data_IF_208114943322
#
_entry.id   IF_208114943322
#
_cell.length_a   1.000
_cell.length_b   1.000
_cell.length_c   1.000
_cell.angle_alpha   90.00
_cell.angle_beta   90.00
_cell.angle_gamma   90.00
#
_symmetry.space_group_name_H-M   'P 1'
#
loop_
_entity.id
_entity.type
_entity.pdbx_description
1 polymer ?
#
# COMPACT_ATOMS: atom_id res chain seq x y z
N UNK A 1 -0.35 18.56 36.99
CA UNK A 1 0.63 17.61 36.41
C UNK A 1 0.29 16.90 35.36
N UNK A 2 -0.85 16.35 35.78
CA UNK A 2 -1.48 15.13 34.82
C UNK A 2 -1.96 15.44 33.71
N UNK A 3 -2.77 17.06 33.50
CA UNK A 3 -3.18 17.55 31.75
C UNK A 3 -2.26 18.30 31.44
N UNK A 4 -1.43 18.76 31.59
CA UNK A 4 0.00 18.96 30.43
C UNK A 4 0.30 17.82 29.97
N UNK A 5 0.40 16.49 30.55
CA UNK A 5 0.90 15.33 29.79
C UNK A 5 -0.05 14.70 28.78
N UNK A 6 -1.52 14.99 29.10
CA UNK A 6 -2.47 14.36 28.01
C UNK A 6 -2.39 15.37 27.33
N UNK A 7 -2.48 16.36 26.99
CA UNK A 7 -1.96 17.66 25.79
C UNK A 7 -0.76 17.03 25.36
N UNK A 8 0.45 16.78 25.58
CA UNK A 8 1.77 16.68 25.22
C UNK A 8 1.39 15.38 24.24
N UNK A 9 0.80 14.28 24.76
CA UNK A 9 0.51 13.42 24.18
C UNK A 9 -0.64 12.88 23.19
N UNK A 10 -1.78 13.89 22.89
CA UNK A 10 -2.65 14.19 22.13
C UNK A 10 -1.50 15.23 20.95
N UNK A 11 -0.91 15.76 21.39
CA UNK A 11 -0.37 16.38 20.41
C UNK A 11 0.79 15.40 19.56
N UNK A 12 1.33 14.63 20.39
CA UNK A 12 2.36 14.09 19.54
C UNK A 12 1.54 13.05 18.57
N UNK A 13 0.39 12.29 18.86
CA UNK A 13 0.01 11.66 18.00
C UNK A 13 -0.77 12.30 17.07
N UNK A 14 -1.46 13.86 16.78
CA UNK A 14 -1.89 14.55 16.01
C UNK A 14 -0.41 14.47 15.09
N UNK A 15 0.80 14.78 15.04
CA UNK A 15 1.92 14.59 14.52
C UNK A 15 2.12 13.39 14.04
N UNK A 16 1.95 12.38 14.73
CA UNK A 16 2.09 11.01 14.02
C UNK A 16 1.42 10.76 13.10
N UNK A 17 -0.01 10.93 12.72
CA UNK A 17 -1.45 10.96 12.16
C UNK A 17 -0.74 11.58 10.65
N UNK A 18 -0.42 12.62 10.62
CA UNK A 18 -0.38 13.67 9.91
C UNK A 18 0.74 13.17 8.93
N UNK A 19 1.93 12.73 9.47
CA UNK A 19 3.41 12.18 9.12
C UNK A 19 2.90 10.88 8.22
N UNK A 20 1.90 9.89 8.98
CA UNK A 20 1.60 8.27 8.18
C UNK A 20 0.65 9.00 7.02
N UNK A 21 -0.07 9.90 7.22
CA UNK A 21 -1.18 10.16 6.04
C UNK A 21 -0.21 10.54 4.45
N UNK A 22 0.53 11.36 4.79
CA UNK A 22 1.50 12.10 4.00
C UNK A 22 1.82 11.31 3.00
N UNK A 23 1.89 10.30 2.93
CA UNK A 23 2.31 9.23 1.71
C UNK A 23 1.34 8.66 1.08
N UNK A 24 -0.52 8.88 1.54
CA UNK A 24 -1.53 8.47 1.05
C UNK A 24 -1.95 9.41 0.41
N UNK A 25 -2.13 10.72 1.21
CA UNK A 25 -2.88 12.01 0.36
C UNK A 25 -1.51 12.82 -0.29
N UNK A 26 -0.31 13.01 -0.53
CA UNK A 26 0.57 13.64 -0.75
C UNK A 26 1.09 13.08 -2.07
N UNK A 27 1.30 12.05 -2.52
CA UNK A 27 1.86 10.88 -3.46
C UNK A 27 1.14 10.98 -4.47
N UNK A 28 1.19 10.99 -5.97
CA UNK A 28 0.66 11.23 -7.05
C UNK A 28 -0.58 9.41 -7.55
N UNK A 29 -0.10 8.57 -6.60
CA UNK A 29 -0.43 7.76 -6.70
C UNK A 29 -0.38 6.61 -5.42
N UNK A 30 -0.70 7.53 -4.29
CA UNK A 30 -0.60 7.09 -2.70
C UNK A 30 -2.01 6.83 -2.49
N UNK A 31 -2.62 6.10 -2.99
CA UNK A 31 -3.76 5.27 -2.49
C UNK A 31 -2.84 3.84 -1.88
N UNK A 32 -3.83 2.94 -1.62
CA UNK A 32 -3.39 1.65 -1.70
C UNK A 32 -3.58 0.48 -3.22
N UNK A 33 -2.19 -0.18 -3.73
CA UNK A 33 -2.65 -0.37 -5.11
C UNK A 33 -3.38 -1.33 -5.15
N UNK A 34 -4.12 -2.22 -5.83
CA UNK A 34 -4.91 -3.67 -5.84
C UNK A 34 -3.98 -4.54 -5.46
N UNK A 35 -4.40 -5.23 -4.25
CA UNK A 35 -3.01 -6.17 -3.62
C UNK A 35 -3.56 -7.96 -4.45
N UNK A 36 -4.63 -8.05 -5.37
CA UNK A 36 -5.04 -9.13 -6.37
C UNK A 36 -4.06 -8.73 -7.40
N UNK A 37 -3.41 -10.33 -7.44
CA UNK A 37 -1.93 -10.54 -8.86
C UNK A 37 -2.85 -10.01 -9.77
N UNK A 38 -3.93 -10.43 -10.24
CA UNK A 38 -3.88 -10.13 -11.27
C UNK A 38 -4.86 -8.70 -11.71
N UNK A 39 -5.00 -7.85 -10.30
CA UNK A 39 -5.78 -6.52 -10.87
C UNK A 39 -4.51 -5.88 -10.63
N UNK A 40 -2.93 -6.13 -10.09
CA UNK A 40 -1.90 -4.80 -10.24
C UNK A 40 -1.35 -4.72 -11.47
N UNK A 41 -1.88 -3.40 -12.33
CA UNK A 41 -0.94 -3.13 -13.10
C UNK A 41 1.14 -3.08 -13.09
N UNK A 42 1.16 -3.01 -11.58
CA UNK A 42 2.63 -2.63 -10.99
C UNK A 42 3.28 -4.36 -11.52
N UNK A 43 2.59 -5.41 -10.80
CA UNK A 43 2.72 -7.30 -11.07
C UNK A 43 2.76 -7.24 -12.39
N UNK A 44 1.54 -7.06 -12.52
CA UNK A 44 1.62 -7.42 -14.16
C UNK A 44 2.40 -6.88 -15.13
N UNK A 45 3.14 -5.35 -15.36
CA UNK A 45 4.09 -5.10 -15.52
C UNK A 45 5.58 -5.59 -15.69
N UNK A 46 5.62 -5.98 -14.54
CA UNK A 46 6.96 -7.06 -13.74
C UNK A 46 6.77 -8.63 -14.46
N UNK A 47 5.79 -8.93 -15.19
CA UNK A 47 5.57 -10.43 -15.71
C UNK A 47 5.24 -11.14 -14.23
N UNK A 48 4.52 -10.58 -13.51
CA UNK A 48 3.88 -11.50 -12.58
C UNK A 48 2.54 -11.65 -12.79
N UNK A 49 2.04 -12.94 -12.42
CA UNK A 49 0.44 -13.26 -13.08
C UNK A 49 0.22 -14.30 -11.86
N UNK A 50 -1.21 -14.94 -11.83
CA UNK A 50 -1.67 -16.13 -10.81
C UNK A 50 -1.33 -17.19 -11.47
N UNK A 51 -1.02 -18.10 -10.67
CA UNK A 51 -0.08 -19.52 -10.78
C UNK A 51 -0.79 -20.10 -11.85
N UNK A 52 -2.10 -20.29 -11.77
CA UNK A 52 -3.01 -20.90 -12.99
C UNK A 52 -2.79 -20.19 -14.16
N UNK A 53 -2.77 -18.85 -14.49
CA UNK A 53 -2.50 -17.93 -15.58
C UNK A 53 -1.01 -18.62 -16.09
N UNK A 54 0.47 -18.23 -15.18
CA UNK A 54 1.27 -18.50 -15.57
C UNK A 54 1.68 -20.18 -16.20
N UNK A 55 1.12 -20.99 -15.38
CA UNK A 55 0.79 -22.53 -15.56
C UNK A 55 0.33 -23.07 -16.92
N UNK A 56 -1.28 -21.84 -17.73
CA UNK A 56 -1.78 -22.25 -18.77
C UNK A 56 -0.99 -21.53 -19.84
N UNK A 57 -0.03 -20.48 -19.64
CA UNK A 57 1.13 -20.00 -20.68
C UNK A 57 1.67 -20.64 -20.73
N UNK A 58 2.67 -21.43 -19.91
CA UNK A 58 3.54 -22.25 -20.33
C UNK A 58 3.28 -23.68 -20.78
N UNK A 59 1.96 -24.29 -20.96
CA UNK A 59 1.71 -25.78 -20.99
C UNK A 59 1.11 -25.00 -22.64
N UNK A 60 1.05 -23.76 -23.07
CA UNK A 60 0.68 -23.64 -24.48
C UNK A 60 1.90 -23.00 -25.47
N UNK A 61 3.15 -22.46 -24.66
CA UNK A 61 4.52 -22.38 -25.05
C UNK A 61 4.90 -24.19 -25.47
N UNK A 62 4.64 -25.02 -24.79
CA UNK A 62 5.20 -26.54 -24.97
C UNK A 62 4.17 -26.82 -26.22
#
# INVERSE_FOLDING_TARGET
MTFKVILLAIALMVVVAILMSVGVFLKKKGGMVNTHVGGNKELTKRGISCATSQDREERKRK
#
